data_IF_685288691277
#
_entry.id   IF_685288691277
#
_cell.length_a   1.000
_cell.length_b   1.000
_cell.length_c   1.000
_cell.angle_alpha   90.00
_cell.angle_beta   90.00
_cell.angle_gamma   90.00
#
_symmetry.space_group_name_H-M   'P 1'
#
loop_
_entity.id
_entity.type
_entity.pdbx_description
1 polymer ?
#
# COMPACT_ATOMS: atom_id res chain seq x y z
N UNK A 1 -10.30 -12.13 7.22
CA UNK A 1 -9.68 -11.85 6.55
C UNK A 1 -10.15 -10.22 6.41
N UNK A 2 -9.34 -9.36 7.51
CA UNK A 2 -9.77 -7.75 7.12
C UNK A 2 -8.90 -6.65 6.20
N UNK A 3 -9.10 -6.48 5.04
CA UNK A 3 -8.10 -5.51 4.13
C UNK A 3 -8.21 -4.37 4.88
N UNK A 4 -7.31 -3.61 4.73
CA UNK A 4 -6.70 -2.68 5.30
C UNK A 4 -7.41 -1.39 4.24
N UNK A 5 -8.81 -0.82 4.40
CA UNK A 5 -9.25 0.60 3.97
C UNK A 5 -8.49 1.59 3.12
N UNK A 6 -7.47 1.90 3.64
CA UNK A 6 -6.27 3.02 3.30
C UNK A 6 -5.84 2.07 2.10
N UNK A 7 -4.86 0.72 2.22
CA UNK A 7 -4.53 -0.31 0.73
C UNK A 7 -5.54 0.52 -0.47
N UNK A 8 -7.11 0.61 -0.17
CA UNK A 8 -8.29 0.91 -1.13
C UNK A 8 -8.31 1.62 -1.61
N UNK A 9 -7.60 3.13 -0.71
CA UNK A 9 -7.58 4.20 -0.84
C UNK A 9 -6.71 5.07 -1.49
N UNK A 10 -5.52 3.91 -1.75
CA UNK A 10 -4.12 4.94 -2.10
C UNK A 10 -4.36 4.53 -3.85
N UNK A 11 -3.39 5.51 -4.46
CA UNK A 11 -3.56 6.04 -5.73
C UNK A 11 -2.39 4.78 -6.09
N UNK A 12 -1.77 4.08 -5.39
CA UNK A 12 -0.94 3.35 -6.05
C UNK A 12 -0.83 1.56 -5.82
N UNK A 13 -2.15 1.44 -5.38
CA UNK A 13 -3.10 0.24 -4.76
C UNK A 13 -3.69 -0.24 -6.55
N UNK A 14 -3.39 -1.31 -7.16
CA UNK A 14 -4.08 -1.69 -7.86
C UNK A 14 -4.78 -3.29 -7.36
N UNK A 15 -5.68 -3.67 -8.23
CA UNK A 15 -6.38 -5.07 -8.21
C UNK A 15 -5.57 -6.25 -7.67
N UNK A 16 -6.05 -7.48 -6.88
CA UNK A 16 -5.48 -8.24 -6.38
C UNK A 16 -4.51 -8.26 -5.48
N UNK A 17 -4.74 -7.36 -4.85
CA UNK A 17 -3.57 -7.12 -3.85
C UNK A 17 -1.75 -6.52 -4.71
N UNK A 18 -2.63 -5.89 -5.51
CA UNK A 18 -0.83 -5.38 -6.56
C UNK A 18 -0.55 -4.17 -6.31
N UNK A 19 0.74 -3.51 -5.62
CA UNK A 19 1.17 -1.89 -5.23
C UNK A 19 2.06 -1.83 -6.29
N UNK A 20 2.62 -0.38 -6.80
CA UNK A 20 3.95 0.05 -7.47
C UNK A 20 4.50 0.31 -6.19
N UNK A 21 4.76 -0.08 -5.13
CA UNK A 21 5.74 0.52 -4.01
C UNK A 21 6.08 -1.43 -3.54
N UNK A 22 5.19 -2.51 -4.08
CA UNK A 22 5.11 -3.63 -3.60
C UNK A 22 5.66 -4.51 -4.25
N UNK A 23 6.60 -4.40 -5.68
CA UNK A 23 6.36 -5.06 -7.10
C UNK A 23 6.66 -6.78 -6.53
N UNK A 24 6.77 -7.43 -5.87
CA UNK A 24 6.70 -8.61 -4.89
C UNK A 24 5.79 -9.20 -4.12
N UNK A 25 4.73 -8.21 -3.73
CA UNK A 25 3.53 -8.31 -3.13
C UNK A 25 3.57 -7.60 -1.62
N UNK A 26 2.38 -6.68 -1.71
CA UNK A 26 2.15 -6.11 -0.19
C UNK A 26 2.80 -6.90 1.14
N UNK A 27 3.33 -6.90 1.85
CA UNK A 27 3.72 -7.18 3.17
C UNK A 27 2.24 -7.17 3.98
N UNK A 28 1.59 -8.37 4.44
CA UNK A 28 0.39 -8.91 5.22
C UNK A 28 0.56 -7.52 6.07
N UNK A 29 1.44 -7.18 7.20
CA UNK A 29 1.02 -6.13 7.94
C UNK A 29 0.83 -4.62 7.46
N UNK A 30 1.12 -4.22 6.45
CA UNK A 30 1.01 -3.23 5.99
C UNK A 30 -1.09 -3.39 5.42
N UNK A 31 -1.27 -4.51 4.59
CA UNK A 31 -2.42 -5.26 4.13
C UNK A 31 -3.49 -5.18 4.99
N UNK A 32 -3.12 -5.45 6.36
CA UNK A 32 -3.97 -5.43 7.26
C UNK A 32 -4.68 -4.20 8.25
N UNK A 33 -3.46 -3.11 7.94
CA UNK A 33 -3.79 -2.20 8.52
C UNK A 33 -2.54 -2.27 10.13
N UNK A 34 -1.81 -3.26 10.44
CA UNK A 34 -0.72 -2.85 11.38
C UNK A 34 0.14 -2.26 11.38
N UNK A 35 0.32 -2.06 10.30
CA UNK A 35 1.78 -0.96 9.49
C UNK A 35 1.12 0.34 8.37
N UNK A 36 1.58 1.42 9.14
CA UNK A 36 1.64 2.13 8.31
C UNK A 36 2.39 2.66 7.25
N UNK A 37 1.77 3.10 6.19
CA UNK A 37 2.83 3.38 4.78
C UNK A 37 2.82 4.72 4.74
N UNK A 38 3.00 5.43 5.68
CA UNK A 38 3.34 7.32 5.44
C UNK A 38 4.98 7.54 5.26
N UNK A 39 5.78 6.36 5.22
CA UNK A 39 7.26 6.50 4.99
C UNK A 39 7.41 5.37 4.00
N UNK A 40 8.64 5.64 3.27
CA UNK A 40 9.68 4.57 2.85
C UNK A 40 9.66 3.59 3.34
N UNK A 41 9.44 1.89 3.32
CA UNK A 41 9.85 0.89 3.87
C UNK A 41 11.81 0.50 3.44
N UNK A 42 12.62 0.22 4.56
CA UNK A 42 13.60 -0.46 3.91
C UNK A 42 13.92 -1.63 3.07
N UNK A 43 12.74 -2.24 3.14
CA UNK A 43 12.61 -3.26 2.14
C UNK A 43 11.19 -2.52 0.90
N UNK A 44 11.04 -1.95 0.38
CA UNK A 44 10.72 -1.31 -0.90
C UNK A 44 12.38 -0.91 -1.73
N UNK A 45 12.14 -1.19 -3.07
CA UNK A 45 12.58 -0.65 -3.44
C UNK A 45 13.00 0.98 -4.61
N UNK A 46 11.90 1.35 -3.74
CA UNK A 46 11.48 2.98 -4.67
C UNK A 46 10.78 3.24 -3.07
N UNK A 47 10.45 4.81 -3.47
CA UNK A 47 10.33 5.80 -2.90
C UNK A 47 8.43 6.16 -2.06
N UNK A 48 8.06 5.11 -2.89
CA UNK A 48 6.27 5.29 -3.34
C UNK A 48 5.96 5.25 -1.78
N UNK A 49 4.73 6.16 -1.28
CA UNK A 49 4.19 5.95 -0.12
C UNK A 49 2.87 6.00 -0.03
N UNK A 50 1.85 5.95 0.96
CA UNK A 50 0.06 6.17 0.57
C UNK A 50 0.05 7.36 -0.09
N UNK A 51 -0.23 7.64 -0.74
CA UNK A 51 -0.93 8.62 -1.35
C UNK A 51 -2.71 8.37 -1.78
N UNK A 52 -3.47 9.15 -1.22
CA UNK A 52 -5.00 9.46 -1.37
C UNK A 52 -5.10 9.09 -2.49
N UNK A 53 -5.88 8.75 -3.17
CA UNK A 53 -7.09 8.73 -4.00
C UNK A 53 -8.02 10.22 -4.25
N UNK A 54 -7.44 10.93 -5.16
CA UNK A 54 -8.45 12.28 -5.02
C UNK A 54 -9.72 12.05 -6.01
N UNK A 55 -11.19 11.99 -5.33
CA UNK A 55 -11.91 11.98 -5.92
C UNK A 55 -12.19 13.16 -7.01
N UNK A 56 -11.58 13.75 -8.24
CA UNK A 56 -12.57 14.87 -8.92
C UNK A 56 -13.88 15.28 -8.86
#
# INVERSE_FOLDING_TARGET
MSFSILCSLCKHYKFLNTCDAFLEGIPEKILLGEMGHDKPLSNQKNDIVFEKIEKK
#
